data_IF_939154272216
#
_entry.id   IF_939154272216
#
_cell.length_a   1.000
_cell.length_b   1.000
_cell.length_c   1.000
_cell.angle_alpha   90.00
_cell.angle_beta   90.00
_cell.angle_gamma   90.00
#
_symmetry.space_group_name_H-M   'P 1'
#
loop_
_entity.id
_entity.type
_entity.pdbx_description
1 polymer ?
#
# COMPACT_ATOMS: atom_id res chain seq x y z
N UNK A 1 13.76 23.64 25.28
CA UNK A 1 13.72 22.71 23.90
C UNK A 1 13.29 21.12 24.37
N UNK A 2 12.01 20.93 24.12
CA UNK A 2 11.73 19.76 24.02
C UNK A 2 12.52 18.65 23.61
N UNK A 3 13.23 17.39 24.10
CA UNK A 3 13.74 16.53 24.14
C UNK A 3 12.95 15.74 22.63
N UNK A 4 13.79 15.07 21.78
CA UNK A 4 13.65 14.50 20.58
C UNK A 4 13.22 13.22 20.84
N UNK A 5 11.94 12.56 20.63
CA UNK A 5 11.45 10.92 20.84
C UNK A 5 12.67 10.39 19.63
N UNK A 6 13.70 9.16 20.94
CA UNK A 6 14.68 8.81 20.00
C UNK A 6 14.27 7.08 19.96
N UNK A 7 14.50 6.32 18.84
CA UNK A 7 14.24 5.07 18.35
C UNK A 7 15.73 4.73 18.20
N UNK A 8 15.95 3.90 18.23
CA UNK A 8 17.60 3.47 18.47
C UNK A 8 17.56 1.23 18.10
N UNK A 9 18.15 1.11 17.10
CA UNK A 9 18.40 0.04 16.96
C UNK A 9 17.25 -1.44 16.71
N UNK A 10 16.16 -0.36 16.27
CA UNK A 10 14.37 -1.01 16.75
C UNK A 10 14.30 -1.92 15.89
N UNK A 11 14.21 -3.49 16.43
CA UNK A 11 13.80 -4.80 15.70
C UNK A 11 12.54 -5.15 15.89
N UNK A 12 11.70 -5.71 15.39
CA UNK A 12 10.50 -6.20 15.27
C UNK A 12 10.10 -7.51 15.00
N UNK A 13 10.33 -8.66 15.02
CA UNK A 13 9.95 -10.03 14.75
C UNK A 13 8.77 -11.33 15.45
N UNK A 14 8.05 -11.09 14.71
CA UNK A 14 7.09 -12.48 15.10
C UNK A 14 7.18 -13.54 14.42
N UNK A 15 6.85 -14.98 15.35
CA UNK A 15 7.33 -16.04 14.73
C UNK A 15 7.13 -16.31 13.60
N UNK A 16 7.00 -16.01 12.82
CA UNK A 16 6.60 -16.64 11.28
C UNK A 16 6.81 -14.87 10.48
N UNK A 17 7.44 -14.12 10.87
CA UNK A 17 7.02 -12.83 10.10
C UNK A 17 8.46 -11.98 10.86
N UNK A 18 9.35 -11.73 9.84
CA UNK A 18 10.49 -10.37 10.27
C UNK A 18 9.20 -8.69 10.09
N UNK A 19 9.10 -7.85 10.75
CA UNK A 19 8.64 -6.95 10.29
C UNK A 19 9.62 -6.03 10.04
N UNK A 20 10.74 -5.29 10.93
CA UNK A 20 11.46 -4.44 10.01
C UNK A 20 12.69 -5.18 11.36
N UNK A 21 14.08 -4.07 10.80
CA UNK A 21 15.01 -4.23 11.66
C UNK A 21 16.04 -3.33 11.61
N UNK A 22 16.97 -3.11 12.04
CA UNK A 22 17.86 -1.94 12.63
C UNK A 22 17.54 -0.90 12.48
N UNK A 23 16.18 0.10 12.83
CA UNK A 23 15.80 0.70 12.79
C UNK A 23 16.03 1.72 13.77
N UNK A 24 16.79 2.93 13.35
CA UNK A 24 17.03 4.14 14.24
C UNK A 24 16.65 5.73 13.84
N UNK A 25 16.06 6.31 14.42
CA UNK A 25 15.34 7.50 14.47
C UNK A 25 15.00 8.36 15.30
N UNK A 26 15.34 10.16 15.31
CA UNK A 26 15.12 10.92 15.77
C UNK A 26 13.63 11.65 15.57
N UNK A 27 12.62 12.01 16.54
CA UNK A 27 11.77 12.39 16.09
C UNK A 27 11.20 13.83 16.73
N UNK A 28 11.77 15.14 16.17
CA UNK A 28 11.78 16.42 16.68
C UNK A 28 10.57 16.56 17.07
N UNK A 29 10.36 17.90 17.93
CA UNK A 29 9.14 18.33 17.92
C UNK A 29 8.50 18.99 16.84
N UNK A 30 7.33 18.35 16.12
CA UNK A 30 6.72 19.41 14.99
C UNK A 30 7.03 18.55 13.77
N UNK A 31 7.38 17.65 14.50
CA UNK A 31 7.91 16.59 12.76
C UNK A 31 6.57 15.88 12.46
N UNK A 32 6.52 16.01 11.18
CA UNK A 32 5.04 15.33 10.42
C UNK A 32 5.85 14.61 9.29
N UNK A 33 5.53 13.25 10.12
CA UNK A 33 6.08 12.04 10.03
C UNK A 33 5.02 10.80 9.21
N UNK A 34 4.60 10.16 7.79
CA UNK A 34 3.99 9.46 7.48
C UNK A 34 4.62 8.40 7.15
N UNK A 35 3.71 6.99 7.69
CA UNK A 35 4.31 5.88 7.77
C UNK A 35 3.35 4.91 6.70
N UNK A 36 4.22 4.76 5.69
CA UNK A 36 3.68 4.04 4.10
C UNK A 36 4.37 2.36 3.93
N UNK A 37 3.62 1.03 3.65
CA UNK A 37 4.27 0.00 3.47
C UNK A 37 2.84 -0.87 3.22
N UNK A 38 3.59 -2.04 2.70
CA UNK A 38 2.77 -3.28 1.85
C UNK A 38 1.57 -3.62 3.40
N UNK A 39 0.99 -3.85 3.38
CA UNK A 39 -0.12 -4.84 4.41
C UNK A 39 0.50 -5.96 5.25
N UNK A 40 0.69 -5.76 6.56
CA UNK A 40 1.28 -6.57 7.03
C UNK A 40 2.83 -6.25 7.84
N UNK A 41 3.47 -5.15 6.98
CA UNK A 41 4.72 -4.31 7.04
C UNK A 41 4.72 -4.37 8.36
N UNK A 42 4.01 -4.42 9.55
CA UNK A 42 3.84 -3.81 10.87
C UNK A 42 3.74 -2.24 10.98
N UNK A 43 3.05 -1.55 9.82
CA UNK A 43 3.25 -0.50 10.00
C UNK A 43 1.97 0.28 12.00
N UNK A 44 1.00 -0.16 12.02
CA UNK A 44 0.33 -0.26 13.42
C UNK A 44 1.27 -0.51 14.81
N UNK A 45 1.80 -2.04 14.10
CA UNK A 45 2.61 -2.34 15.12
C UNK A 45 3.84 -1.28 15.47
N UNK A 46 4.55 -0.26 14.61
CA UNK A 46 4.98 0.74 14.87
C UNK A 46 4.55 1.72 15.79
N UNK A 47 3.55 1.95 15.60
CA UNK A 47 2.46 2.88 16.47
C UNK A 47 2.32 2.35 17.87
N UNK A 48 2.41 1.04 17.71
CA UNK A 48 1.67 0.28 19.03
C UNK A 48 3.16 0.35 20.05
N UNK A 49 4.49 -0.18 19.17
CA UNK A 49 5.69 0.49 19.92
C UNK A 49 5.90 1.45 20.87
N UNK A 50 5.65 2.43 19.53
CA UNK A 50 6.02 4.03 20.17
C UNK A 50 4.83 4.41 21.24
N UNK A 51 3.81 3.69 21.50
CA UNK A 51 2.84 3.59 22.76
C UNK A 51 3.24 2.64 23.78
N UNK A 52 4.36 2.35 24.25
CA UNK A 52 5.29 1.15 25.09
C UNK A 52 3.81 0.14 25.24
N UNK A 53 2.98 -0.09 23.77
CA UNK A 53 2.24 -1.12 24.14
C UNK A 53 2.37 -2.28 23.55
N UNK A 54 3.08 -2.35 22.74
CA UNK A 54 4.12 -4.00 22.25
C UNK A 54 5.22 -3.83 22.26
N UNK A 55 5.95 -5.10 23.05
CA UNK A 55 7.24 -5.36 23.22
C UNK A 55 7.82 -5.43 22.50
N UNK A 56 9.01 -4.78 22.45
CA UNK A 56 9.90 -4.95 21.23
C UNK A 56 10.71 -5.77 21.16
N UNK A 57 11.36 -6.52 20.27
CA UNK A 57 12.15 -7.76 20.44
C UNK A 57 14.08 -7.43 20.45
N UNK A 58 14.40 -6.28 20.04
CA UNK A 58 15.46 -5.77 19.87
C UNK A 58 15.33 -4.27 19.96
N UNK A 59 16.47 -2.93 20.26
CA UNK A 59 16.83 -1.82 20.96
C UNK A 59 15.70 -1.20 21.84
N UNK A 60 15.81 -0.06 21.72
CA UNK A 60 15.13 1.13 22.25
C UNK A 60 14.37 2.27 22.01
N UNK A 61 12.98 2.58 22.73
CA UNK A 61 12.30 3.86 22.49
C UNK A 61 12.72 4.37 23.40
N UNK A 62 13.09 5.68 23.33
CA UNK A 62 12.98 6.56 24.80
C UNK A 62 12.07 7.83 24.71
N UNK A 63 11.11 8.29 25.00
CA UNK A 63 9.56 8.92 25.04
C UNK A 63 10.37 9.94 26.53
N UNK A 64 10.34 10.72 25.83
CA UNK A 64 10.30 12.26 26.78
C UNK A 64 9.16 11.89 27.72
N UNK A 65 9.31 12.45 28.81
CA UNK A 65 8.54 12.47 30.06
C UNK A 65 7.68 13.97 29.70
N UNK A 66 7.65 14.64 28.93
CA UNK A 66 7.37 15.84 28.37
C UNK A 66 5.77 15.65 27.42
N UNK A 67 6.49 13.86 26.90
CA UNK A 67 5.25 13.59 25.55
C UNK A 67 4.19 13.42 25.87
N UNK A 68 2.56 14.03 25.77
CA UNK A 68 1.62 13.45 25.69
C UNK A 68 1.33 12.72 24.13
N UNK A 69 0.95 11.64 24.88
CA UNK A 69 0.78 10.47 23.12
C UNK A 69 -1.21 10.43 22.85
N UNK A 70 -1.61 10.89 21.93
CA UNK A 70 -2.99 10.88 21.68
C UNK A 70 -2.92 9.84 20.52
N UNK A 71 -3.35 8.72 20.70
CA UNK A 71 -3.67 7.72 19.30
C UNK A 71 -4.96 7.55 18.90
N UNK A 72 -5.35 7.61 17.72
CA UNK A 72 -6.37 6.85 17.08
C UNK A 72 -6.28 5.64 16.47
N UNK A 73 -6.93 4.53 16.70
CA UNK A 73 -6.85 3.42 16.44
C UNK A 73 -7.68 3.30 15.04
N UNK A 74 -7.29 1.97 14.27
CA UNK A 74 -7.54 1.50 12.91
C UNK A 74 -9.27 1.00 13.51
N UNK A 75 -10.06 1.86 12.61
CA UNK A 75 -11.40 1.75 13.25
C UNK A 75 -12.07 0.15 11.90
N UNK A 76 -11.57 -1.31 12.94
CA UNK A 76 -12.64 -2.61 12.36
C UNK A 76 -14.23 -2.36 11.73
N UNK A 77 -14.82 -2.48 11.13
CA UNK A 77 -16.16 -2.72 11.07
C UNK A 77 -16.55 -3.78 11.71
N UNK A 78 -16.21 -4.10 12.94
CA UNK A 78 -16.90 -4.86 13.97
C UNK A 78 -18.31 -4.02 14.34
N UNK A 79 -19.95 -4.48 13.83
CA UNK A 79 -20.70 -4.53 14.20
C UNK A 79 -21.31 -3.78 15.46
N UNK A 80 -20.75 -2.91 16.04
CA UNK A 80 -21.18 -1.57 16.53
C UNK A 80 -22.54 -0.39 15.91
N UNK A 81 -23.42 -0.48 16.30
CA UNK A 81 -24.82 0.53 16.23
C UNK A 81 -24.09 1.85 15.38
N UNK A 82 -23.10 2.46 15.71
CA UNK A 82 -22.49 3.70 14.89
C UNK A 82 -21.48 3.72 13.93
N UNK A 83 -21.99 4.48 12.87
CA UNK A 83 -21.25 4.56 11.47
C UNK A 83 -20.01 4.80 11.97
N UNK A 84 -19.55 4.39 10.75
CA UNK A 84 -17.54 4.68 10.62
C UNK A 84 -17.25 5.96 10.77
N UNK A 85 -17.90 7.21 10.37
CA UNK A 85 -17.48 8.29 11.21
C UNK A 85 -17.76 8.75 12.59
N UNK A 86 -18.68 8.43 12.73
CA UNK A 86 -19.16 8.73 14.35
C UNK A 86 -18.21 7.96 15.14
N UNK A 87 -17.69 6.91 14.79
CA UNK A 87 -16.73 6.01 15.53
C UNK A 87 -15.21 7.08 15.49
N UNK A 88 -15.05 7.10 14.36
CA UNK A 88 -13.87 8.19 14.28
C UNK A 88 -13.64 9.18 14.96
N UNK A 89 -14.78 10.17 15.10
CA UNK A 89 -15.03 11.40 15.64
C UNK A 89 -15.05 11.15 17.08
N UNK A 90 -14.83 10.42 17.68
CA UNK A 90 -15.12 9.51 18.85
C UNK A 90 -13.84 9.43 19.33
N UNK A 91 -13.23 8.31 18.97
CA UNK A 91 -11.99 8.40 19.30
C UNK A 91 -11.07 9.58 18.72
N UNK A 92 -10.92 10.41 18.14
CA UNK A 92 -10.04 11.35 17.53
C UNK A 92 -10.62 12.38 18.99
N UNK A 93 -11.52 12.77 19.33
CA UNK A 93 -12.03 13.56 20.35
C UNK A 93 -11.20 12.87 21.57
N UNK A 94 -11.47 11.71 21.82
CA UNK A 94 -11.18 11.39 23.24
C UNK A 94 -9.38 11.23 23.02
N UNK A 95 -8.76 11.42 21.78
CA UNK A 95 -7.08 11.39 21.29
C UNK A 95 -6.81 12.83 21.48
N UNK A 96 -7.73 13.89 21.41
CA UNK A 96 -7.44 15.59 21.24
C UNK A 96 -7.80 15.92 23.03
N UNK A 97 -8.50 14.89 23.88
CA UNK A 97 -8.92 15.69 25.16
C UNK A 97 -8.15 15.64 25.88
N UNK A 98 -6.89 15.00 25.80
CA UNK A 98 -5.04 14.90 26.74
C UNK A 98 -4.52 15.83 26.06
N UNK A 99 -5.09 16.80 25.67
CA UNK A 99 -4.08 17.76 24.79
C UNK A 99 -2.43 17.50 24.59
N UNK A 100 -2.30 16.24 23.45
CA UNK A 100 -1.58 15.31 23.14
C UNK A 100 -0.70 16.68 22.16
N UNK A 101 0.56 16.00 22.72
CA UNK A 101 2.04 16.99 21.75
C UNK A 101 2.52 16.05 20.58
N UNK A 102 2.14 14.66 20.83
CA UNK A 102 2.52 14.09 20.20
C UNK A 102 1.14 13.46 19.51
N UNK A 103 0.89 13.45 18.05
CA UNK A 103 -0.91 12.59 17.78
C UNK A 103 -0.20 11.49 16.64
N UNK A 104 -1.04 10.05 16.97
CA UNK A 104 -0.41 8.84 16.22
C UNK A 104 -1.70 8.69 15.75
N UNK A 105 -2.18 8.32 14.39
CA UNK A 105 -2.91 8.27 13.33
C UNK A 105 -2.80 6.95 12.60
N UNK A 106 -3.80 5.85 13.00
CA UNK A 106 -3.66 4.23 12.61
C UNK A 106 -4.94 4.38 11.05
N UNK A 107 -4.68 4.75 9.69
CA UNK A 107 -5.17 4.49 8.79
C UNK A 107 -6.35 5.44 9.02
N UNK A 108 -6.56 6.77 9.57
CA UNK A 108 -7.67 7.57 9.93
C UNK A 108 -8.52 7.71 8.44
N UNK A 109 -8.45 7.85 7.26
CA UNK A 109 -9.05 8.24 6.53
C UNK A 109 -10.11 7.00 6.01
N UNK A 110 -9.97 5.78 6.36
CA UNK A 110 -10.96 4.19 6.27
C UNK A 110 -12.07 4.72 6.82
N UNK A 111 -12.79 4.70 5.70
CA UNK A 111 -14.46 4.76 6.15
C UNK A 111 -14.91 6.34 6.31
N UNK A 112 -13.93 7.40 5.76
CA UNK A 112 -14.50 8.70 5.80
C UNK A 112 -14.81 9.10 4.77
N UNK A 113 -15.83 9.84 4.93
CA UNK A 113 -16.15 10.53 2.96
C UNK A 113 -15.74 12.40 2.80
N UNK A 114 -15.74 12.27 1.67
CA UNK A 114 -14.67 13.43 1.27
C UNK A 114 -14.87 14.42 2.18
N UNK A 115 -15.99 14.91 2.60
CA UNK A 115 -15.93 15.88 3.67
C UNK A 115 -15.38 16.19 4.53
N UNK A 116 -15.74 14.67 5.61
CA UNK A 116 -14.71 14.50 6.85
C UNK A 116 -12.93 14.26 6.19
N UNK A 117 -13.25 13.89 5.74
CA UNK A 117 -11.27 13.64 4.96
C UNK A 117 -10.73 15.20 5.14
N UNK A 118 -11.04 16.32 4.23
CA UNK A 118 -10.88 17.31 3.96
C UNK A 118 -10.80 18.02 5.15
N UNK A 119 -12.02 17.73 6.38
CA UNK A 119 -11.55 18.58 7.36
C UNK A 119 -10.61 17.78 8.55
N UNK A 120 -10.30 16.43 8.58
CA UNK A 120 -9.42 16.20 8.53
C UNK A 120 -7.74 16.45 8.39
N UNK A 121 -7.86 16.69 7.24
CA UNK A 121 -6.64 17.40 6.93
C UNK A 121 -6.21 18.53 7.18
N UNK A 122 -7.13 19.34 7.14
CA UNK A 122 -6.73 20.79 7.70
C UNK A 122 -6.50 21.01 9.39
N UNK A 123 -7.42 19.74 9.85
CA UNK A 123 -6.82 19.86 11.18
C UNK A 123 -5.50 19.81 11.69
N UNK A 124 -5.29 18.47 10.99
CA UNK A 124 -4.03 17.66 11.17
C UNK A 124 -3.18 18.78 10.56
N UNK A 125 -3.36 19.90 9.45
CA UNK A 125 -2.31 21.34 9.12
C UNK A 125 -1.79 22.23 10.25
N UNK A 126 -3.24 22.33 10.84
CA UNK A 126 -3.12 23.55 11.86
C UNK A 126 -2.67 22.68 13.40
N UNK A 127 -2.24 21.18 13.22
CA UNK A 127 -1.68 21.44 14.54
C UNK A 127 0.12 21.04 14.65
N UNK A 128 -0.21 21.84 16.29
CA UNK A 128 1.23 22.36 16.66
C UNK A 128 2.26 21.44 16.67
N UNK A 129 1.67 20.60 17.37
CA UNK A 129 2.72 19.38 17.72
C UNK A 129 3.12 18.08 16.51
N UNK A 130 3.89 17.34 17.06
CA UNK A 130 4.23 16.22 16.07
C UNK A 130 3.20 15.33 15.77
N UNK A 131 3.02 15.06 14.21
CA UNK A 131 2.18 14.17 14.18
C UNK A 131 2.75 13.16 12.86
N UNK A 132 2.68 11.88 13.48
CA UNK A 132 2.65 10.29 13.34
C UNK A 132 1.51 9.74 12.61
N UNK A 133 1.34 9.29 11.28
CA UNK A 133 0.20 9.07 10.36
C UNK A 133 0.78 7.55 9.48
N UNK A 134 -0.25 6.33 9.79
CA UNK A 134 -0.30 5.65 8.90
C UNK A 134 -1.04 5.56 7.73
N UNK A 135 -1.00 6.07 7.01
CA UNK A 135 -2.09 5.66 5.63
C UNK A 135 -1.25 5.76 4.41
N UNK A 136 -2.57 5.45 3.60
CA UNK A 136 -2.31 5.07 1.87
C UNK A 136 -2.84 6.10 0.94
N UNK A 137 -3.78 7.54 1.62
CA UNK A 137 -3.94 8.35 1.31
C UNK A 137 -3.44 9.31 0.39
N UNK A 138 -3.34 9.51 -0.55
CA UNK A 138 -2.18 10.20 -1.12
C UNK A 138 -2.34 11.73 -1.01
N UNK A 139 -3.81 12.07 -0.76
CA UNK A 139 -4.10 13.86 -0.48
C UNK A 139 -3.35 14.28 1.16
N UNK A 140 -3.70 12.95 1.44
CA UNK A 140 -3.50 13.56 3.01
C UNK A 140 -1.77 13.47 3.48
N UNK A 141 -1.62 12.36 2.87
CA UNK A 141 0.26 12.44 2.49
C UNK A 141 0.95 13.75 2.10
N UNK A 142 0.61 14.43 0.69
CA UNK A 142 1.06 15.23 -0.07
C UNK A 142 0.99 16.05 0.79
N UNK A 143 -0.28 16.54 1.66
CA UNK A 143 -0.26 18.09 2.53
C UNK A 143 0.28 17.90 3.70
N UNK A 144 -0.35 17.14 4.96
CA UNK A 144 0.26 17.11 5.95
C UNK A 144 1.82 16.73 6.44
N UNK A 145 2.33 15.74 5.78
CA UNK A 145 3.66 14.80 6.02
C UNK A 145 4.61 15.79 4.99
N UNK A 146 5.72 15.65 5.62
CA UNK A 146 7.33 16.15 5.29
C UNK A 146 8.15 14.93 5.07
N UNK A 147 8.21 14.26 6.05
CA UNK A 147 9.04 13.24 6.41
C UNK A 147 8.38 11.56 6.09
N UNK A 148 9.09 11.01 5.47
CA UNK A 148 8.04 9.69 4.92
C UNK A 148 9.08 8.53 5.60
N UNK A 149 8.36 7.86 6.75
CA UNK A 149 8.81 6.50 6.47
C UNK A 149 8.10 5.54 5.88
N UNK A 150 9.05 4.44 4.86
CA UNK A 150 8.59 3.65 3.95
C UNK A 150 9.37 1.98 4.74
N UNK A 151 8.23 1.17 5.21
CA UNK A 151 8.84 -0.10 5.63
C UNK A 151 8.43 -1.03 4.29
N UNK A 152 9.14 -1.49 3.97
CA UNK A 152 9.22 -2.62 3.12
C UNK A 152 10.23 -3.72 2.75
N UNK A 153 10.46 -4.94 2.34
CA UNK A 153 11.33 -6.22 2.81
C UNK A 153 12.28 -5.73 4.26
N UNK A 154 11.61 -5.98 5.64
CA UNK A 154 11.84 -5.86 6.99
C UNK A 154 13.05 -4.77 7.15
N UNK A 155 13.09 -3.37 6.31
CA UNK A 155 13.63 -2.12 6.85
C UNK A 155 12.89 -1.33 6.37
N UNK A 156 13.29 0.16 7.19
CA UNK A 156 12.17 0.69 7.21
C UNK A 156 13.24 2.13 6.92
N UNK A 157 13.09 2.57 5.40
CA UNK A 157 13.97 3.79 4.90
C UNK A 157 12.63 4.66 5.03
N UNK A 158 13.60 5.82 5.50
CA UNK A 158 13.33 7.22 5.80
C UNK A 158 13.79 8.29 4.33
N UNK A 159 12.76 8.97 4.36
CA UNK A 159 12.51 10.11 3.09
C UNK A 159 11.86 11.51 3.52
N UNK A 160 13.26 12.65 3.24
CA UNK A 160 12.74 13.73 3.56
C UNK A 160 11.92 14.23 2.41
N UNK A 161 10.56 14.88 2.49
CA UNK A 161 10.61 15.35 1.35
C UNK A 161 8.67 14.99 0.87
N UNK A 162 8.08 15.30 0.13
CA UNK A 162 6.58 14.80 0.10
C UNK A 162 6.53 13.45 -0.60
N UNK A 163 5.03 12.69 -0.74
CA UNK A 163 5.12 11.51 -0.66
C UNK A 163 4.80 11.70 -2.35
N UNK A 164 4.53 12.73 -3.30
CA UNK A 164 5.07 12.54 -4.57
C UNK A 164 6.40 12.63 -5.01
N UNK A 165 7.53 13.32 -4.46
CA UNK A 165 9.01 13.09 -4.58
C UNK A 165 9.43 11.81 -4.16
N UNK A 166 8.64 10.94 -3.30
CA UNK A 166 8.72 9.72 -3.17
C UNK A 166 8.59 8.89 -4.17
N UNK A 167 7.24 8.99 -4.62
CA UNK A 167 6.91 8.06 -5.59
C UNK A 167 7.56 8.05 -6.85
N UNK A 168 7.93 9.30 -7.06
CA UNK A 168 8.62 9.77 -7.86
C UNK A 168 10.43 9.16 -8.51
N UNK A 169 11.20 9.32 -7.22
CA UNK A 169 12.24 8.95 -7.05
C UNK A 169 12.27 7.48 -6.76
N UNK A 170 11.17 6.63 -6.62
CA UNK A 170 10.96 5.25 -7.15
C UNK A 170 10.95 4.51 -8.26
N UNK A 171 10.14 5.51 -8.99
CA UNK A 171 9.55 5.36 -10.35
C UNK A 171 11.00 5.78 -11.45
N UNK A 172 11.45 6.65 -11.18
CA UNK A 172 12.78 6.50 -11.20
C UNK A 172 14.08 5.72 -11.51
N UNK A 173 14.21 5.60 -10.06
CA UNK A 173 14.90 3.95 -9.36
C UNK A 173 14.86 2.67 -10.36
N UNK A 174 12.94 2.67 -10.50
CA UNK A 174 12.57 1.48 -11.46
C UNK A 174 13.05 1.72 -12.64
N UNK A 175 13.07 2.47 -13.77
CA UNK A 175 13.24 2.88 -14.74
C UNK A 175 14.63 2.88 -15.33
N UNK A 176 15.40 2.92 -14.39
CA UNK A 176 17.14 2.89 -14.49
C UNK A 176 17.56 1.09 -14.38
N UNK A 177 16.48 0.84 -13.42
CA UNK A 177 17.33 -0.94 -13.10
C UNK A 177 16.34 -1.55 -14.33
N UNK A 178 15.35 -1.05 -14.77
CA UNK A 178 14.46 -1.58 -15.89
C UNK A 178 15.52 -1.77 -17.04
N UNK A 179 16.11 -0.71 -17.49
CA UNK A 179 17.27 -0.47 -18.34
C UNK A 179 18.08 -1.12 -18.59
N UNK A 180 18.73 -1.02 -16.93
CA UNK A 180 20.02 -1.97 -16.56
C UNK A 180 19.70 -3.79 -17.23
N UNK A 181 18.66 -4.21 -16.63
CA UNK A 181 18.29 -5.68 -16.99
C UNK A 181 17.98 -6.10 -18.27
N UNK A 182 17.34 -4.80 -18.78
CA UNK A 182 17.10 -4.43 -21.09
C UNK A 182 18.51 -4.67 -21.44
N UNK A 183 19.24 -3.72 -20.91
CA UNK A 183 20.94 -3.71 -21.66
C UNK A 183 21.54 -4.76 -21.31
N UNK A 184 21.46 -5.57 -20.12
CA UNK A 184 22.21 -6.88 -20.07
C UNK A 184 21.51 -8.16 -20.68
N UNK A 185 20.37 -7.84 -21.09
CA UNK A 185 19.62 -8.99 -21.48
C UNK A 185 20.20 -8.86 -23.39
N UNK A 186 20.21 -7.90 -23.86
CA UNK A 186 20.42 -6.97 -25.11
C UNK A 186 22.21 -8.34 -25.27
N UNK A 187 23.05 -7.53 -24.60
CA UNK A 187 24.44 -7.83 -24.24
C UNK A 187 24.66 -9.48 -24.44
N UNK A 188 23.66 -10.27 -23.93
CA UNK A 188 23.46 -11.71 -23.46
C UNK A 188 23.36 -11.80 -25.16
N UNK A 189 22.01 -11.80 -25.47
CA UNK A 189 22.08 -12.36 -27.33
C UNK A 189 23.28 -11.66 -28.04
N UNK A 190 23.51 -11.02 -27.93
CA UNK A 190 25.02 -10.62 -28.99
C UNK A 190 25.97 -11.20 -28.31
N UNK A 191 26.28 -11.75 -27.08
CA UNK A 191 27.11 -12.47 -26.82
C UNK A 191 27.02 -13.73 -27.64
N UNK A 192 25.84 -14.57 -27.60
CA UNK A 192 25.19 -16.12 -28.16
C UNK A 192 25.48 -15.93 -29.64
N UNK A 193 24.79 -14.52 -30.57
CA UNK A 193 24.84 -14.70 -31.54
C UNK A 193 26.51 -14.55 -32.33
N UNK A 194 27.46 -13.86 -31.63
CA UNK A 194 28.66 -13.84 -31.70
C UNK A 194 29.38 -15.07 -31.62
N UNK A 195 29.35 -15.83 -30.90
CA UNK A 195 29.57 -17.13 -30.20
C UNK A 195 29.03 -18.34 -31.24
N UNK A 196 27.67 -17.97 -32.01
CA UNK A 196 27.30 -19.19 -32.89
C UNK A 196 28.00 -18.68 -34.57
N UNK A 197 28.43 -17.69 -34.90
CA UNK A 197 28.81 -17.01 -35.87
C UNK A 197 30.17 -17.48 -36.02
N UNK A 198 30.50 -17.54 -34.65
CA UNK A 198 32.52 -17.87 -34.75
C UNK A 198 32.07 -19.55 -34.60
N UNK A 199 31.42 -20.48 -34.11
CA UNK A 199 31.45 -21.36 -34.54
C UNK A 199 31.16 -22.06 -35.88
N UNK A 200 30.15 -21.13 -36.42
CA UNK A 200 29.86 -21.24 -37.85
C UNK A 200 30.90 -21.30 -39.01
N UNK A 201 32.23 -20.58 -38.43
CA UNK A 201 33.21 -19.76 -39.25
C UNK A 201 34.27 -21.05 -38.96
N UNK A 202 34.25 -20.94 -37.97
CA UNK A 202 35.45 -22.19 -37.18
C UNK A 202 34.73 -23.64 -37.90
N UNK A 203 33.41 -24.12 -38.02
CA UNK A 203 33.18 -25.24 -38.72
C UNK A 203 33.33 -25.19 -40.03
N UNK A 204 32.97 -23.90 -40.92
CA UNK A 204 32.81 -23.76 -42.13
C UNK A 204 34.69 -24.39 -43.13
N UNK A 205 35.55 -23.94 -42.15
CA UNK A 205 36.92 -23.24 -41.91
C UNK A 205 37.51 -24.62 -41.79
N UNK A 206 37.01 -25.49 -41.13
CA UNK A 206 37.70 -26.84 -40.83
C UNK A 206 37.27 -27.91 -41.75
N UNK A 207 35.82 -27.57 -42.38
CA UNK A 207 35.10 -28.08 -43.87
C UNK A 207 36.20 -27.99 -44.88
N UNK A 208 36.87 -26.84 -45.18
CA UNK A 208 37.34 -26.34 -45.77
C UNK A 208 39.17 -26.88 -45.87
N UNK A 209 39.73 -27.02 -44.36
CA UNK A 209 40.85 -27.55 -44.39
C UNK A 209 40.87 -29.24 -44.69
N UNK A 210 39.89 -29.62 -44.49
CA UNK A 210 39.72 -31.05 -44.98
C UNK A 210 40.06 -31.16 -46.32
N UNK A 211 39.25 -30.25 -47.47
CA UNK A 211 39.42 -30.32 -48.29
C UNK A 211 40.63 -29.74 -48.89
N UNK A 212 41.25 -28.77 -48.36
CA UNK A 212 43.15 -28.88 -49.33
C UNK A 212 43.82 -29.77 -48.31
N UNK A 213 43.74 -30.59 -47.22
CA UNK A 213 44.44 -31.62 -46.98
C UNK A 213 44.31 -32.86 -48.20
N UNK A 214 43.04 -32.99 -48.41
CA UNK A 214 43.01 -33.82 -49.74
C UNK A 214 43.57 -33.54 -51.12
N UNK A 215 43.47 -32.19 -51.06
CA UNK A 215 44.40 -31.46 -51.83
C UNK A 215 45.62 -31.41 -52.09
N UNK A 216 46.79 -31.71 -50.66
CA UNK A 216 47.92 -32.07 -50.77
C UNK A 216 48.43 -30.53 -50.42
N UNK A 217 47.64 -29.18 -49.93
CA UNK A 217 47.90 -28.13 -49.27
C UNK A 217 47.72 -28.80 -47.58
N UNK A 218 48.94 -28.19 -47.05
CA UNK A 218 49.00 -27.80 -45.75
C UNK A 218 48.37 -26.47 -45.20
N UNK A 219 47.66 -26.55 -44.16
CA UNK A 219 47.02 -25.32 -43.84
C UNK A 219 48.21 -25.17 -42.36
N UNK A 220 48.11 -23.45 -42.22
CA UNK A 220 49.16 -23.15 -41.04
C UNK A 220 48.14 -23.29 -39.71
N UNK A 221 48.40 -23.70 -38.83
CA UNK A 221 47.53 -23.75 -37.52
C UNK A 221 48.28 -22.51 -36.34
N UNK A 222 47.05 -21.48 -36.43
CA UNK A 222 47.19 -20.41 -35.29
C UNK A 222 46.51 -21.40 -33.93
N UNK A 223 47.26 -21.53 -33.31
CA UNK A 223 46.64 -22.09 -31.30
C UNK A 223 45.93 -21.04 -31.48
N UNK A 224 44.34 -21.47 -30.22
CA UNK A 224 43.83 -19.80 -30.08
C UNK A 224 43.51 -20.30 -28.61
N UNK A 225 44.20 -19.85 -27.30
CA UNK A 225 43.78 -20.11 -26.42
C UNK A 225 42.69 -19.40 -25.46
N UNK A 226 41.19 -18.88 -26.23
CA UNK A 226 40.31 -18.61 -25.60
C UNK A 226 38.88 -19.15 -25.07
N UNK A 227 38.89 -20.47 -24.69
CA UNK A 227 37.36 -21.26 -24.93
C UNK A 227 37.29 -21.20 -23.15
N UNK A 228 37.92 -21.00 -22.05
CA UNK A 228 37.55 -20.86 -21.08
C UNK A 228 36.68 -19.45 -20.35
N UNK A 229 37.46 -18.60 -21.38
CA UNK A 229 36.98 -17.19 -20.84
C UNK A 229 35.48 -16.63 -20.83
N UNK A 230 34.57 -17.83 -21.70
CA UNK A 230 33.31 -17.12 -22.33
C UNK A 230 32.32 -17.77 -21.11
N UNK A 231 32.62 -19.08 -20.47
CA UNK A 231 31.37 -19.93 -19.40
C UNK A 231 32.21 -18.79 -18.27
N UNK A 232 32.64 -18.47 -17.55
CA UNK A 232 33.07 -17.28 -16.68
C UNK A 232 32.42 -16.36 -16.53
N UNK A 233 32.48 -15.24 -17.80
CA UNK A 233 31.50 -14.37 -18.42
C UNK A 233 30.01 -14.41 -18.67
N UNK A 234 29.41 -15.58 -19.23
CA UNK A 234 28.03 -16.17 -18.94
C UNK A 234 27.91 -16.34 -17.44
N UNK A 235 28.20 -16.43 -16.69
CA UNK A 235 27.83 -16.80 -15.47
C UNK A 235 27.72 -15.60 -14.61
N UNK A 236 28.85 -15.20 -14.72
CA UNK A 236 28.59 -13.54 -13.96
C UNK A 236 27.73 -12.07 -14.50
N UNK A 237 27.55 -12.59 -15.61
CA UNK A 237 26.34 -11.53 -16.34
C UNK A 237 25.08 -12.44 -15.75
N UNK A 238 24.78 -13.21 -15.48
CA UNK A 238 23.65 -14.48 -15.04
C UNK A 238 23.65 -13.83 -13.46
N UNK A 239 24.65 -13.89 -12.54
CA UNK A 239 24.55 -13.22 -11.60
C UNK A 239 24.20 -12.21 -10.99
N UNK A 240 25.10 -10.76 -12.30
CA UNK A 240 24.38 -10.01 -12.26
C UNK A 240 22.76 -9.22 -12.81
N UNK A 241 22.42 -9.95 -13.93
CA UNK A 241 20.69 -10.19 -13.91
C UNK A 241 19.98 -10.21 -12.87
N UNK A 242 20.42 -11.44 -12.13
CA UNK A 242 19.81 -12.10 -11.18
C UNK A 242 19.06 -10.86 -9.47
N UNK A 243 20.85 -10.62 -9.49
CA UNK A 243 21.08 -9.24 -8.53
C UNK A 243 19.73 -8.02 -8.58
N UNK A 244 19.79 -7.49 -9.83
CA UNK A 244 19.36 -6.24 -10.78
C UNK A 244 17.50 -6.80 -10.45
N UNK A 245 17.07 -7.94 -10.96
CA UNK A 245 15.77 -8.40 -10.87
C UNK A 245 15.60 -8.67 -9.64
N UNK A 246 16.11 -8.77 -8.50
CA UNK A 246 15.97 -8.86 -7.24
C UNK A 246 15.53 -7.84 -6.56
N UNK A 247 16.41 -6.71 -6.70
CA UNK A 247 16.16 -5.47 -6.75
C UNK A 247 15.12 -4.59 -7.04
N UNK A 248 14.56 -5.26 -8.51
CA UNK A 248 13.52 -4.94 -8.82
C UNK A 248 12.33 -5.05 -8.64
N UNK A 249 12.39 -6.24 -7.77
CA UNK A 249 11.53 -6.85 -6.80
C UNK A 249 10.86 -6.10 -5.77
N UNK A 250 12.41 -5.74 -4.79
CA UNK A 250 12.26 -4.53 -3.89
C UNK A 250 11.73 -3.40 -4.21
N UNK A 251 11.88 -2.87 -5.24
CA UNK A 251 11.32 -1.64 -5.61
C UNK A 251 9.46 -1.69 -6.16
N UNK A 252 8.99 -2.37 -5.42
CA UNK A 252 7.27 -3.00 -6.03
C UNK A 252 6.90 -1.26 -6.12
N UNK A 253 6.38 -0.77 -7.19
CA UNK A 253 5.80 0.36 -6.96
C UNK A 253 3.91 0.26 -6.47
N UNK A 254 3.51 0.90 -5.89
CA UNK A 254 1.98 0.69 -5.16
C UNK A 254 1.26 -0.06 -6.47
N UNK A 255 0.96 -1.34 -6.18
CA UNK A 255 -0.10 -2.15 -7.15
C UNK A 255 -0.87 -1.24 -6.83
N UNK A 256 -1.53 -0.48 -8.29
CA UNK A 256 -2.94 -0.15 -7.99
C UNK A 256 -3.32 -1.22 -9.27
N UNK A 257 -4.01 -1.85 -7.98
CA UNK A 257 -4.99 -3.04 -8.01
C UNK A 257 -6.37 -2.31 -9.29
N UNK A 258 -6.51 -2.09 -10.30
CA UNK A 258 -7.33 -2.35 -11.07
C UNK A 258 -8.54 -3.23 -10.82
N UNK A 259 -9.24 -3.77 -10.11
CA UNK A 259 -9.83 -4.94 -10.44
C UNK A 259 -10.62 -5.40 -11.38
N UNK A 260 -10.37 -5.94 -12.49
CA UNK A 260 -11.08 -6.40 -13.41
C UNK A 260 -12.15 -7.51 -13.40
N UNK A 261 -13.26 -6.58 -12.65
CA UNK A 261 -14.45 -7.52 -12.12
C UNK A 261 -15.59 -8.11 -13.45
N UNK A 262 -15.55 -8.82 -14.17
CA UNK A 262 -16.21 -9.02 -15.15
C UNK A 262 -17.49 -10.27 -14.49
N UNK A 263 -19.19 -9.55 -14.61
CA UNK A 263 -20.03 -9.97 -14.56
C UNK A 263 -20.85 -10.76 -15.35
N UNK A 264 -20.51 -11.91 -15.47
CA UNK A 264 -21.44 -12.25 -16.94
C UNK A 264 -23.19 -11.92 -16.50
N UNK A 265 -23.60 -11.02 -17.23
CA UNK A 265 -25.47 -11.04 -17.22
C UNK A 265 -26.31 -11.87 -18.53
N UNK A 266 -26.06 -13.01 -17.98
CA UNK A 266 -26.99 -13.67 -19.30
C UNK A 266 -28.45 -13.74 -18.83
N UNK A 267 -29.14 -13.17 -19.64
CA UNK A 267 -30.37 -13.91 -19.83
C UNK A 267 -31.87 -12.54 -18.82
N UNK A 268 -31.08 -11.41 -18.81
CA UNK A 268 -31.58 -10.28 -18.49
C UNK A 268 -33.13 -9.77 -19.30
N UNK A 269 -34.24 -9.60 -19.52
CA UNK A 269 -35.07 -9.39 -19.99
C UNK A 269 -35.82 -7.77 -19.09
N UNK A 270 -35.89 -7.37 -20.17
CA UNK A 270 -37.01 -5.45 -20.00
C UNK A 270 -37.57 -5.68 -18.99
N UNK A 271 -37.82 -6.68 -18.16
CA UNK A 271 -38.58 -6.22 -16.85
C UNK A 271 -37.91 -5.79 -15.67
N UNK A 272 -39.33 -4.57 -15.23
CA UNK A 272 -38.97 -4.11 -13.71
C UNK A 272 -38.70 -5.25 -12.64
N UNK A 273 -37.75 -5.13 -12.00
CA UNK A 273 -36.60 -5.76 -11.04
C UNK A 273 -37.64 -5.15 -9.47
N UNK A 274 -37.67 -4.05 -9.62
CA UNK A 274 -37.89 -3.09 -7.60
C UNK A 274 -38.60 -2.24 -8.08
N UNK A 275 -39.87 -1.95 -7.24
CA UNK A 275 -40.80 -0.91 -7.48
C UNK A 275 -41.35 -0.52 -6.19
N UNK A 276 -40.58 0.64 -5.47
CA UNK A 276 -40.90 0.82 -3.90
C UNK A 276 -41.25 2.27 -4.35
N UNK A 277 -43.31 2.27 -3.74
CA UNK A 277 -43.79 3.79 -3.48
C UNK A 277 -43.77 3.28 -2.17
N UNK A 278 -44.41 4.48 -2.05
CA UNK A 278 -43.84 5.60 -0.03
C UNK A 278 -42.97 4.51 0.65
N UNK A 279 -42.37 4.44 0.08
CA UNK A 279 -41.17 3.26 1.18
C UNK A 279 -40.88 4.41 2.64
N UNK A 280 -40.86 3.96 3.81
CA UNK A 280 -40.15 4.47 4.83
C UNK A 280 -39.18 3.62 5.44
N UNK A 281 -38.02 3.70 5.91
CA UNK A 281 -37.06 3.19 6.58
C UNK A 281 -36.52 3.44 7.90
N UNK A 282 -36.37 2.53 9.03
CA UNK A 282 -35.89 2.73 10.04
C UNK A 282 -35.27 1.19 10.71
N UNK A 283 -34.64 1.75 11.95
CA UNK A 283 -33.79 0.34 12.89
C UNK A 283 -35.13 0.02 13.57
N UNK A 284 -34.98 -1.44 13.96
CA UNK A 284 -35.92 -1.95 14.83
C UNK A 284 -35.08 -2.08 15.94
N UNK A 285 -34.95 -0.64 16.99
CA UNK A 285 -34.38 -0.30 18.23
C UNK A 285 -34.34 -1.64 19.15
N UNK A 286 -33.91 -2.25 19.25
CA UNK A 286 -33.83 -3.49 20.87
C UNK A 286 -33.05 -3.09 21.42
N UNK A 287 -33.94 -1.74 22.28
CA UNK A 287 -33.65 -1.46 23.41
C UNK A 287 -34.51 -0.49 24.01
N UNK A 288 -35.20 -0.10 25.09
CA UNK A 288 -35.57 0.80 25.95
C UNK A 288 -35.06 1.94 26.13
N UNK A 289 -35.48 2.69 25.15
CA UNK A 289 -34.70 4.38 25.86
C UNK A 289 -35.99 4.99 26.59
N UNK A 290 -35.58 5.44 28.14
CA UNK A 290 -36.13 5.42 28.63
C UNK A 290 -36.01 7.22 28.88
N UNK A 291 -37.85 7.88 28.97
CA UNK A 291 -38.08 8.94 28.99
C UNK A 291 -38.17 9.75 27.84
N UNK A 292 -38.96 10.30 27.35
CA UNK A 292 -39.62 11.32 26.16
C UNK A 292 -40.48 11.00 24.72
N UNK A 293 -41.75 11.21 24.18
CA UNK A 293 -42.56 10.79 23.08
C UNK A 293 -41.94 9.74 22.13
N UNK A 294 -42.76 8.56 22.46
CA UNK A 294 -42.46 7.53 21.58
C UNK A 294 -42.54 8.08 19.83
N UNK A 295 -42.33 8.80 18.73
CA UNK A 295 -42.02 8.44 17.67
C UNK A 295 -41.16 8.25 17.03
N UNK A 296 -41.22 7.19 16.58
CA UNK A 296 -40.34 6.35 15.80
C UNK A 296 -39.82 7.44 14.48
N UNK A 297 -38.58 8.00 14.91
CA UNK A 297 -38.57 9.05 13.24
C UNK A 297 -37.60 7.88 11.94
N UNK A 298 -38.54 8.06 10.35
CA UNK A 298 -37.91 7.05 9.89
C UNK A 298 -36.51 7.91 9.49
N UNK A 299 -35.64 7.19 9.07
CA UNK A 299 -34.03 7.66 8.45
C UNK A 299 -34.55 7.46 7.37
N UNK A 300 -35.32 7.46 6.86
CA UNK A 300 -35.54 7.86 5.14
C UNK A 300 -37.18 7.54 5.10
N UNK A 301 -37.62 8.92 4.72
CA UNK A 301 -39.24 8.58 4.06
C UNK A 301 -39.72 8.84 2.92
N UNK A 302 -40.70 8.63 2.39
CA UNK A 302 -41.23 8.79 0.70
C UNK A 302 -40.42 8.13 -0.18
N UNK A 303 -39.85 6.97 -0.25
CA UNK A 303 -38.77 6.40 -1.17
C UNK A 303 -39.78 5.76 -2.15
N UNK A 304 -39.53 6.97 -3.57
CA UNK A 304 -40.57 6.10 -4.68
C UNK A 304 -39.39 6.25 -5.65
N UNK A 305 -39.07 5.02 -5.83
CA UNK A 305 -38.29 4.41 -7.08
C UNK A 305 -38.45 2.93 -8.11
N UNK A 306 -38.65 2.77 -8.85
CA UNK A 306 -38.46 1.88 -9.81
C UNK A 306 -37.28 1.43 -10.55
N UNK A 307 -37.12 0.22 -10.17
CA UNK A 307 -35.48 0.01 -11.18
C UNK A 307 -35.65 -1.12 -12.03
N UNK A 308 -35.49 -1.12 -13.81
CA UNK A 308 -35.47 -2.24 -14.81
C UNK A 308 -34.25 -2.56 -14.47
N UNK A 309 -34.43 -4.22 -15.04
CA UNK A 309 -32.90 -4.70 -15.44
C UNK A 309 -32.12 -4.61 -16.27
N UNK A 310 -31.73 -3.79 -16.41
CA UNK A 310 -30.43 -3.08 -17.75
C UNK A 310 -30.38 -1.65 -17.35
N UNK A 311 -30.87 -0.65 -16.17
CA UNK A 311 -30.40 -0.08 -15.66
C UNK A 311 -29.47 0.15 -14.55
N UNK A 312 -27.94 0.61 -14.39
CA UNK A 312 -27.44 0.41 -12.85
C UNK A 312 -27.90 1.88 -12.30
N UNK A 313 -27.99 1.73 -11.23
CA UNK A 313 -28.46 2.80 -10.09
C UNK A 313 -27.15 2.36 -9.10
N UNK A 314 -26.49 4.23 -9.09
CA UNK A 314 -25.81 4.86 -8.02
C UNK A 314 -26.44 5.33 -6.68
N UNK A 315 -26.10 4.82 -5.76
CA UNK A 315 -26.87 5.27 -4.30
C UNK A 315 -25.25 5.82 -4.09
N UNK A 316 -25.63 7.27 -3.94
CA UNK A 316 -24.92 8.36 -3.39
C UNK A 316 -25.26 9.02 -2.07
N UNK A 317 -24.21 9.40 -1.53
CA UNK A 317 -24.86 10.53 -0.12
C UNK A 317 -23.88 10.40 0.68
N UNK A 318 -23.89 11.07 1.84
CA UNK A 318 -22.77 11.07 3.05
C UNK A 318 -23.06 9.42 3.85
N UNK A 319 -22.12 9.52 4.89
CA UNK A 319 -22.09 9.03 5.90
C UNK A 319 -23.42 9.05 7.01
N UNK A 320 -23.90 7.67 7.29
CA UNK A 320 -25.03 8.17 8.01
C UNK A 320 -26.46 8.35 6.97
N UNK A 321 -26.18 8.84 5.91
CA UNK A 321 -27.58 9.16 5.04
C UNK A 321 -28.39 7.62 5.29
N UNK A 322 -28.06 6.74 5.87
CA UNK A 322 -29.00 4.90 5.33
C UNK A 322 -29.06 4.59 3.77
N UNK A 323 -27.77 4.70 2.97
CA UNK A 323 -27.47 4.02 1.87
C UNK A 323 -27.35 2.12 2.26
N UNK A 324 -26.43 2.31 3.42
CA UNK A 324 -26.42 0.72 3.68
C UNK A 324 -27.65 -0.10 4.17
N UNK A 325 -28.63 1.06 4.75
CA UNK A 325 -29.69 0.66 5.38
C UNK A 325 -30.56 0.29 4.44
N UNK A 326 -30.92 1.32 3.11
CA UNK A 326 -31.26 1.13 2.10
C UNK A 326 -31.18 -0.51 1.31
N UNK A 327 -29.83 -0.74 1.12
CA UNK A 327 -29.67 -1.85 0.52
C UNK A 327 -30.08 -2.95 1.07
N UNK A 328 -29.67 -3.09 2.69
CA UNK A 328 -30.19 -4.19 3.24
C UNK A 328 -31.38 -4.49 3.61
N UNK A 329 -32.32 -3.20 3.27
CA UNK A 329 -33.59 -3.77 3.41
C UNK A 329 -34.19 -4.11 2.20
N UNK A 330 -33.51 -3.62 1.08
CA UNK A 330 -33.90 -4.46 -0.65
C UNK A 330 -33.37 -6.14 -0.93
N UNK A 331 -32.21 -6.33 0.09
CA UNK A 331 -31.96 -7.43 1.04
C UNK A 331 -32.75 -8.31 1.11
N UNK A 332 -33.70 -7.85 1.76
CA UNK A 332 -34.55 -8.57 2.95
C UNK A 332 -34.18 -8.89 4.17
N UNK A 333 -33.11 -8.23 4.56
CA UNK A 333 -32.67 -8.61 6.03
C UNK A 333 -33.49 -8.25 6.89
N UNK A 334 -33.99 -9.57 8.03
CA UNK A 334 -34.89 -9.23 9.20
C UNK A 334 -34.33 -7.84 10.32
N UNK A 335 -33.56 -7.18 10.19
CA UNK A 335 -33.23 -6.35 11.00
C UNK A 335 -33.61 -4.86 10.30
N UNK A 336 -34.38 -4.34 9.57
CA UNK A 336 -34.76 -3.40 9.05
C UNK A 336 -36.18 -2.82 8.94
N UNK A 337 -37.15 -2.64 8.87
CA UNK A 337 -38.85 -2.10 8.99
C UNK A 337 -38.81 -1.02 8.17
#
# INVERSE_FOLDING_TARGET
>A
MHKPLSIQDLCLYFPNRTCFENFTSEVCFGSRIGIVGRNGAGKSKLLDVIRGQQPVSSGRVEIPEDVTIGYVPQLLSSFDSLSGSQRFHKYLTEALACNPNVLLLDEPTNHLDKRNRRNLIRMLDGFYGTVIVVSHDEQLLNRCINTLWHIDNGEIMKFNGSYRDFVMDRERRHAEIEQAVEGLGRQKRDMHNALMKEQKRAASSKARGQKSIRQGKWPLVKRTNNVGVTHDRKRVIREQKQELVDQLQTLQLPDKVIPTFSLPAEGVGDRILINIRDGALGYIASTKCTGGNNEREPLLSNINFSLSSKESLLIAGDNGSGKSTLIKALMDRSSVW
#
